data_IF_897521181045
#
_entry.id   IF_897521181045
#
_cell.length_a   1.000
_cell.length_b   1.000
_cell.length_c   1.000
_cell.angle_alpha   90.00
_cell.angle_beta   90.00
_cell.angle_gamma   90.00
#
_symmetry.space_group_name_H-M   'P 1'
#
loop_
_entity.id
_entity.type
_entity.pdbx_description
1 polymer ?
#
# COMPACT_ATOMS: atom_id res chain seq x y z
N UNK A 1 -12.30 -37.58 4.07
CA UNK A 1 -11.64 -37.11 2.94
C UNK A 1 -11.81 -35.43 3.13
N UNK A 2 -10.40 -35.34 3.69
CA UNK A 2 -9.88 -33.79 3.63
C UNK A 2 -9.24 -33.39 1.84
N UNK A 3 -10.35 -32.29 1.42
CA UNK A 3 -10.16 -31.33 0.41
C UNK A 3 -8.97 -30.90 0.38
N UNK A 4 -8.06 -31.47 -0.07
CA UNK A 4 -6.74 -30.84 -0.50
C UNK A 4 -7.42 -29.48 -1.39
N UNK A 5 -7.09 -28.48 -0.89
CA UNK A 5 -6.50 -27.42 -1.86
C UNK A 5 -5.76 -27.45 -3.01
N UNK A 6 -6.06 -27.34 -3.98
CA UNK A 6 -4.91 -27.43 -5.13
C UNK A 6 -4.66 -26.17 -4.70
N UNK A 7 -3.39 -26.47 -4.70
CA UNK A 7 -1.66 -25.29 -3.97
C UNK A 7 -1.62 -24.45 -5.91
N UNK A 8 -2.95 -23.99 -6.00
CA UNK A 8 -2.82 -22.90 -6.90
C UNK A 8 -2.24 -22.13 -6.86
N UNK A 9 -0.53 -21.66 -8.12
CA UNK A 9 0.70 -20.41 -7.72
C UNK A 9 -0.04 -19.64 -6.79
N UNK A 10 0.83 -19.73 -5.57
CA UNK A 10 0.61 -18.48 -4.56
C UNK A 10 0.84 -17.24 -5.27
N UNK A 11 -0.45 -16.74 -5.62
CA UNK A 11 0.17 -15.43 -6.25
C UNK A 11 0.18 -14.31 -4.90
N UNK A 12 0.79 -13.34 -4.62
CA UNK A 12 0.62 -12.50 -3.42
C UNK A 12 -0.58 -11.76 -3.31
N UNK A 13 -0.82 -11.60 -2.01
CA UNK A 13 -2.38 -10.76 -1.68
C UNK A 13 -2.23 -9.50 -2.70
N UNK A 14 -2.81 -9.43 -3.22
CA UNK A 14 -3.24 -7.93 -3.85
C UNK A 14 -4.71 -7.42 -4.12
N UNK A 15 -4.91 -6.75 -4.82
CA UNK A 15 -6.38 -6.26 -5.10
C UNK A 15 -6.25 -4.99 -6.06
N UNK A 16 -5.78 -5.29 -7.68
CA UNK A 16 -5.73 -4.42 -8.75
C UNK A 16 -7.15 -3.21 -8.90
N UNK A 17 -8.23 -3.90 -8.76
CA UNK A 17 -9.40 -3.66 -8.61
C UNK A 17 -9.35 -1.98 -7.48
N UNK A 18 -9.19 -2.74 -6.04
CA UNK A 18 -9.20 -1.41 -4.90
C UNK A 18 -7.96 -0.39 -5.24
N UNK A 19 -6.75 -0.71 -5.97
CA UNK A 19 -5.83 0.20 -6.33
C UNK A 19 -6.05 1.35 -7.50
N UNK A 20 -6.59 0.89 -8.39
CA UNK A 20 -7.37 1.43 -9.60
C UNK A 20 -8.34 2.49 -8.83
N UNK A 21 -9.30 1.92 -8.02
CA UNK A 21 -10.35 2.39 -7.77
C UNK A 21 -9.69 3.97 -6.51
N UNK A 22 -8.83 3.70 -5.71
CA UNK A 22 -7.98 4.12 -5.00
C UNK A 22 -7.75 5.45 -5.69
N UNK A 23 -6.59 5.47 -6.63
CA UNK A 23 -6.11 6.21 -7.44
C UNK A 23 -6.86 7.28 -8.74
N UNK A 24 -8.04 6.51 -8.79
CA UNK A 24 -9.44 7.05 -9.54
C UNK A 24 -9.94 8.11 -8.48
N UNK A 25 -10.08 7.93 -7.34
CA UNK A 25 -10.63 8.52 -6.15
C UNK A 25 -10.01 9.78 -6.10
N UNK A 26 -8.67 9.37 -5.84
CA UNK A 26 -7.55 10.87 -5.46
C UNK A 26 -8.01 11.96 -6.90
N UNK A 27 -7.69 11.01 -8.20
CA UNK A 27 -7.87 12.45 -8.93
C UNK A 27 -9.62 13.10 -9.16
N UNK A 28 -10.65 11.95 -8.58
CA UNK A 28 -11.64 12.79 -8.92
C UNK A 28 -11.92 13.98 -7.91
N UNK A 29 -11.38 13.82 -6.38
CA UNK A 29 -11.32 14.50 -5.21
C UNK A 29 -9.85 14.40 -4.63
N UNK A 30 -9.14 15.43 -4.64
CA UNK A 30 -7.95 15.73 -3.96
C UNK A 30 -7.69 16.09 -2.55
N UNK A 31 -8.74 16.45 -2.12
CA UNK A 31 -9.07 16.12 -0.78
C UNK A 31 -8.90 14.59 0.45
N UNK A 32 -9.22 13.51 -0.12
CA UNK A 32 -9.08 12.48 0.28
C UNK A 32 -8.28 11.81 0.34
N UNK A 33 -6.85 12.66 -0.56
CA UNK A 33 -5.20 12.17 0.07
C UNK A 33 -4.89 12.37 0.94
N UNK A 34 -5.43 13.59 1.74
CA UNK A 34 -5.08 13.47 2.78
C UNK A 34 -5.10 12.26 3.81
N UNK A 35 -6.19 12.28 4.07
CA UNK A 35 -6.90 11.08 5.07
C UNK A 35 -6.26 9.18 4.01
N UNK A 36 -6.18 9.33 2.94
CA UNK A 36 -5.79 7.94 2.42
C UNK A 36 -4.27 8.22 2.73
N UNK A 37 -3.13 8.90 3.02
CA UNK A 37 -1.72 9.11 2.98
C UNK A 37 -1.68 8.83 4.22
N UNK A 38 -2.34 8.64 5.37
CA UNK A 38 -2.36 8.28 6.90
C UNK A 38 -2.55 6.30 6.64
N UNK A 39 -2.96 6.09 5.65
CA UNK A 39 -3.66 4.77 5.93
C UNK A 39 -2.75 3.79 4.69
N UNK A 40 -2.33 3.98 3.95
CA UNK A 40 -1.26 3.83 2.20
C UNK A 40 -0.52 4.41 2.42
N UNK A 41 1.16 3.86 2.15
CA UNK A 41 2.28 3.96 1.14
C UNK A 41 1.90 3.60 0.30
N UNK A 42 3.16 4.41 -0.79
CA UNK A 42 3.34 4.18 -2.36
C UNK A 42 3.86 2.40 -2.49
N UNK A 43 4.48 2.12 -1.35
CA UNK A 43 5.28 0.55 -1.54
C UNK A 43 3.99 -0.46 -0.79
N UNK A 44 3.11 -0.09 -0.34
CA UNK A 44 1.82 -0.42 -0.75
C UNK A 44 1.05 -1.18 -1.46
N UNK A 45 1.00 -0.40 -2.66
CA UNK A 45 0.49 -0.67 -3.74
C UNK A 45 1.23 -2.00 -4.52
N UNK A 46 0.19 -2.88 -5.07
CA UNK A 46 1.28 -4.56 -5.72
C UNK A 46 1.63 -3.72 -7.00
N UNK A 47 1.13 -3.17 -7.74
CA UNK A 47 1.40 -2.52 -9.33
C UNK A 47 2.52 -1.47 -8.76
N UNK A 48 3.58 -1.85 -9.89
CA UNK A 48 4.37 -0.79 -9.72
C UNK A 48 4.37 0.79 -10.72
N UNK A 49 3.19 0.14 -11.39
CA UNK A 49 2.52 1.78 -11.82
C UNK A 49 2.13 2.66 -10.83
N UNK A 50 0.94 2.04 -10.10
CA UNK A 50 0.52 2.46 -9.00
C UNK A 50 1.35 3.18 -8.01
N UNK A 51 2.13 2.52 -7.24
CA UNK A 51 3.30 2.73 -6.71
C UNK A 51 3.66 4.14 -7.44
N UNK A 52 4.32 3.98 -8.13
CA UNK A 52 4.58 5.51 -9.37
C UNK A 52 3.64 6.93 -9.23
N UNK A 53 2.30 6.27 -9.64
CA UNK A 53 1.51 6.99 -9.89
C UNK A 53 1.05 7.75 -8.45
N UNK A 54 0.90 7.03 -7.43
CA UNK A 54 0.58 7.64 -5.80
C UNK A 54 2.19 8.00 -5.66
N UNK A 55 2.99 7.94 -5.93
CA UNK A 55 4.38 8.79 -5.49
C UNK A 55 4.37 10.06 -5.77
N UNK A 56 3.65 9.91 -7.40
CA UNK A 56 3.68 11.35 -7.89
C UNK A 56 2.69 12.35 -7.33
N UNK A 57 1.31 11.77 -6.85
CA UNK A 57 0.53 12.27 -6.01
C UNK A 57 0.92 13.00 -4.96
N UNK A 58 1.54 12.53 -3.66
CA UNK A 58 1.69 12.32 -2.57
C UNK A 58 2.99 13.42 -2.68
N UNK A 59 4.16 13.82 -4.00
CA UNK A 59 4.99 14.86 -4.32
C UNK A 59 3.89 15.93 -4.78
N UNK A 60 3.05 16.12 -5.46
CA UNK A 60 2.39 17.29 -5.68
C UNK A 60 1.86 17.95 -4.51
N UNK A 61 1.05 16.75 -3.34
CA UNK A 61 0.44 17.37 -2.29
C UNK A 61 1.87 17.75 -1.51
N UNK A 62 2.54 17.65 -1.26
CA UNK A 62 3.53 18.05 -0.24
C UNK A 62 3.82 19.59 -1.07
N UNK A 63 3.92 19.31 -2.36
CA UNK A 63 4.31 20.78 -2.79
C UNK A 63 3.15 22.30 -2.77
N UNK A 64 1.98 21.60 -2.16
CA UNK A 64 0.69 22.32 -2.10
C UNK A 64 0.26 22.35 -3.93
N UNK A 65 0.48 21.63 -4.78
CA UNK A 65 0.28 21.59 -5.89
C UNK A 65 -1.51 20.72 -5.90
N UNK A 66 -2.30 21.21 -6.77
CA UNK A 66 -3.65 20.30 -7.01
C UNK A 66 -3.14 18.92 -7.47
N UNK A 67 -3.80 17.89 -7.02
CA UNK A 67 -3.58 16.71 -7.79
C UNK A 67 -4.75 16.21 -8.43
N UNK A 68 -4.39 16.56 -9.74
CA UNK A 68 -5.27 16.63 -11.06
C UNK A 68 -4.74 15.36 -12.33
N UNK A 69 -5.45 15.19 -12.74
CA UNK A 69 -4.63 14.49 -14.48
C UNK A 69 -3.94 14.88 -15.14
N UNK A 70 -3.58 16.70 -15.00
CA UNK A 70 -2.72 17.61 -15.48
C UNK A 70 -1.42 17.56 -15.03
N UNK A 71 -1.76 17.91 -14.17
CA UNK A 71 -0.77 18.04 -13.26
C UNK A 71 0.18 16.63 -12.39
N UNK A 72 -0.72 15.75 -12.39
CA UNK A 72 -0.12 14.15 -12.44
C UNK A 72 0.78 13.72 -13.75
N UNK A 73 -0.17 13.93 -15.25
CA UNK A 73 0.67 13.73 -16.27
C UNK A 73 2.16 14.70 -16.33
N UNK A 74 1.91 15.80 -15.69
CA UNK A 74 3.13 17.33 -16.21
C UNK A 74 4.39 16.51 -15.29
N UNK A 75 4.20 16.20 -13.61
CA UNK A 75 4.70 15.65 -12.93
C UNK A 75 5.10 13.90 -13.22
N UNK A 76 4.69 13.20 -13.54
CA UNK A 76 5.34 11.58 -14.01
C UNK A 76 5.51 12.12 -15.20
N UNK A 77 6.41 12.74 -16.12
CA UNK A 77 6.98 13.64 -17.38
C UNK A 77 7.94 13.87 -16.93
N UNK A 78 8.26 15.05 -15.79
CA UNK A 78 9.34 15.30 -15.01
C UNK A 78 10.22 14.55 -14.62
N UNK A 79 9.62 13.57 -14.14
CA UNK A 79 10.42 12.10 -13.79
C UNK A 79 10.64 11.12 -14.46
N UNK A 80 10.39 11.32 -15.97
CA UNK A 80 10.59 10.02 -16.96
C UNK A 80 9.69 9.16 -16.24
N UNK A 81 8.94 8.92 -15.85
CA UNK A 81 8.15 7.73 -15.24
C UNK A 81 6.69 7.44 -16.54
N UNK A 82 6.28 8.97 -17.01
CA UNK A 82 5.04 8.61 -17.84
C UNK A 82 4.78 7.53 -18.57
N UNK A 83 5.52 7.02 -19.14
CA UNK A 83 6.01 6.64 -20.54
C UNK A 83 5.64 5.03 -19.55
N UNK A 84 6.27 4.66 -18.07
CA UNK A 84 6.27 3.37 -17.83
C UNK A 84 5.28 3.11 -17.15
N UNK A 85 3.99 3.93 -16.75
CA UNK A 85 2.83 4.09 -15.97
C UNK A 85 1.75 3.41 -16.88
N UNK A 86 2.15 3.86 -18.57
CA UNK A 86 1.17 3.25 -19.48
C UNK A 86 0.38 4.68 -19.94
N UNK A 87 1.42 5.99 -19.64
CA UNK A 87 1.09 7.16 -20.68
C UNK A 87 -0.69 7.93 -20.02
N UNK A 88 -1.15 8.17 -21.03
CA UNK A 88 -2.08 9.32 -21.21
C UNK A 88 -3.77 8.24 -21.00
N UNK A 89 -3.14 7.49 -21.28
CA UNK A 89 -4.84 6.19 -21.70
C UNK A 89 -5.16 5.93 -20.46
N UNK A 90 -4.13 5.02 -20.24
CA UNK A 90 -4.09 4.80 -18.39
C UNK A 90 -4.48 5.33 -17.16
N UNK A 91 -4.05 6.51 -17.25
CA UNK A 91 -4.57 7.71 -16.06
C UNK A 91 -6.02 8.41 -16.55
N UNK A 92 -6.41 8.09 -17.40
CA UNK A 92 -7.65 8.34 -17.65
C UNK A 92 -8.75 6.85 -17.79
N UNK A 93 -8.01 6.02 -18.16
CA UNK A 93 -8.84 4.77 -17.32
C UNK A 93 -9.38 5.28 -16.13
N UNK A 94 -7.98 4.70 -14.99
CA UNK A 94 -8.32 5.06 -14.09
C UNK A 94 -9.14 6.24 -13.34
N UNK A 95 -9.59 7.51 -13.71
CA UNK A 95 -10.74 8.08 -13.69
C UNK A 95 -11.81 7.65 -13.77
N UNK A 96 -11.54 7.21 -14.58
CA UNK A 96 -12.87 6.19 -15.59
C UNK A 96 -13.56 5.02 -14.53
N UNK A 97 -12.30 4.59 -14.04
CA UNK A 97 -12.50 3.35 -12.89
C UNK A 97 -13.80 3.23 -12.18
N UNK A 98 -13.26 4.65 -11.50
CA UNK A 98 -14.45 5.03 -10.15
C UNK A 98 -15.43 5.87 -10.33
N UNK A 99 -16.74 5.61 -9.90
CA UNK A 99 -17.53 6.82 -10.01
C UNK A 99 -17.65 7.81 -9.23
N UNK A 100 -17.03 7.42 -7.93
CA UNK A 100 -17.25 8.88 -7.04
C UNK A 100 -16.09 7.84 -5.51
N UNK A 101 -15.83 9.41 -5.30
CA UNK A 101 -14.46 9.85 -4.53
C UNK A 101 -14.86 9.39 -2.85
N UNK A 102 -16.11 9.03 -2.38
CA UNK A 102 -16.51 8.87 -1.48
C UNK A 102 -16.48 7.47 -0.94
N UNK A 103 -15.78 6.61 -1.28
CA UNK A 103 -15.45 5.43 -1.13
C UNK A 103 -13.33 4.85 -0.64
N UNK A 104 -12.97 6.46 -0.92
CA UNK A 104 -11.32 6.55 -0.81
C UNK A 104 -10.49 5.61 0.18
N UNK A 105 -10.97 6.38 1.80
CA UNK A 105 -10.73 5.19 2.69
C UNK A 105 -10.58 3.99 3.13
N UNK A 106 -12.22 3.30 2.24
CA UNK A 106 -12.27 1.94 2.20
C UNK A 106 -11.25 1.50 1.30
N UNK A 107 -11.52 1.82 0.17
CA UNK A 107 -10.24 0.73 -1.01
C UNK A 107 -8.89 1.04 -0.42
N UNK A 108 -8.44 1.92 -0.03
CA UNK A 108 -6.78 2.48 0.85
C UNK A 108 -6.77 1.29 2.29
N UNK A 109 -8.10 0.79 3.04
CA UNK A 109 -7.99 -0.10 3.60
C UNK A 109 -7.44 -1.18 3.14
N UNK A 110 -8.44 -1.77 2.24
CA UNK A 110 -8.25 -3.02 1.18
C UNK A 110 -6.75 -3.23 0.59
N UNK A 111 -6.12 -2.08 0.24
CA UNK A 111 -4.62 -2.08 -0.17
C UNK A 111 -3.76 -2.37 1.13
N UNK A 112 -3.63 -1.57 2.22
CA UNK A 112 -2.97 -1.24 3.41
C UNK A 112 -3.16 -3.39 3.62
N UNK A 113 -4.13 -3.92 3.63
CA UNK A 113 -4.20 -5.31 4.09
C UNK A 113 -3.75 -6.16 3.32
N UNK A 114 -3.97 -5.51 2.06
CA UNK A 114 -3.06 -6.75 0.91
C UNK A 114 -1.68 -6.43 1.46
N UNK A 115 -1.16 -5.09 1.52
CA UNK A 115 0.11 -4.87 1.68
C UNK A 115 0.98 -5.67 2.63
N UNK A 116 -0.12 -5.72 4.22
CA UNK A 116 0.31 -6.22 5.43
C UNK A 116 0.50 -7.65 4.86
N UNK A 117 -0.38 -8.85 4.50
CA UNK A 117 -0.13 -9.88 3.94
C UNK A 117 1.01 -10.39 3.06
N UNK A 118 1.24 -9.36 2.22
CA UNK A 118 2.63 -9.45 1.63
C UNK A 118 3.42 -9.00 2.02
N UNK A 119 3.85 -8.21 2.76
CA UNK A 119 5.04 -8.18 4.02
C UNK A 119 5.28 -9.08 5.34
N UNK A 120 3.36 -9.87 5.60
CA UNK A 120 3.95 -11.13 6.64
C UNK A 120 4.53 -12.59 5.45
N UNK A 121 4.39 -12.55 4.43
CA UNK A 121 4.44 -13.47 3.51
C UNK A 121 6.14 -13.27 3.09
N UNK A 122 6.68 -11.95 3.08
CA UNK A 122 8.05 -11.80 2.74
C UNK A 122 8.60 -12.06 3.87
N UNK A 123 8.62 -11.81 5.29
CA UNK A 123 9.02 -11.95 6.72
C UNK A 123 9.25 -13.63 6.91
N UNK A 124 8.34 -14.28 6.40
CA UNK A 124 7.95 -15.54 6.41
C UNK A 124 8.81 -16.39 5.41
N UNK A 125 9.33 -15.73 4.53
CA UNK A 125 10.30 -16.61 3.93
C UNK A 125 11.87 -16.20 4.49
N UNK A 126 12.06 -14.80 5.02
CA UNK A 126 13.82 -14.16 5.35
C UNK A 126 13.80 -15.13 6.67
N UNK A 127 12.45 -14.78 7.61
CA UNK A 127 12.95 -15.76 8.90
C UNK A 127 12.84 -17.71 8.48
N UNK A 128 12.42 -18.09 7.73
CA UNK A 128 12.56 -20.00 7.44
C UNK A 128 13.93 -19.69 6.76
N UNK A 129 14.60 -18.83 5.90
CA UNK A 129 15.99 -18.87 5.48
C UNK A 129 17.17 -18.39 6.31
N UNK A 130 16.80 -17.94 7.35
CA UNK A 130 17.72 -17.93 8.68
C UNK A 130 17.54 -18.67 9.09
N UNK A 131 16.40 -19.48 9.66
CA UNK A 131 16.67 -20.71 9.96
C UNK A 131 17.46 -22.18 9.78
N UNK A 132 17.76 -21.87 8.61
CA UNK A 132 18.89 -22.70 8.13
C UNK A 132 20.41 -22.45 7.97
N UNK A 133 20.92 -21.24 8.15
CA UNK A 133 21.84 -20.84 8.55
C UNK A 133 22.52 -21.37 9.91
N UNK A 134 23.24 -22.39 9.39
CA UNK A 134 24.45 -22.76 10.72
C UNK A 134 25.92 -21.77 11.21
N UNK A 135 25.87 -21.14 10.26
CA UNK A 135 27.10 -20.01 10.50
C UNK A 135 26.88 -18.91 11.20
N UNK A 136 25.54 -18.23 11.79
CA UNK A 136 25.29 -17.23 12.64
C UNK A 136 25.11 -17.54 13.68
N UNK A 137 25.82 -17.12 15.17
CA UNK A 137 25.00 -17.32 16.29
C UNK A 137 23.57 -17.37 16.29
N UNK A 138 22.83 -18.26 17.02
CA UNK A 138 21.35 -18.43 17.23
C UNK A 138 20.56 -17.40 17.98
N UNK A 139 21.54 -16.69 18.93
CA UNK A 139 21.18 -15.12 19.87
C UNK A 139 20.28 -14.15 18.32
N UNK A 140 21.41 -13.88 17.88
CA UNK A 140 21.37 -13.30 16.15
C UNK A 140 20.52 -13.42 15.48
N UNK A 141 19.99 -14.54 14.98
CA UNK A 141 19.39 -15.33 14.32
C UNK A 141 17.89 -14.67 14.72
N UNK A 142 17.91 -14.34 16.10
CA UNK A 142 16.44 -14.62 17.00
C UNK A 142 16.21 -13.04 16.94
N UNK A 143 17.13 -11.84 17.02
CA UNK A 143 17.28 -10.90 16.73
C UNK A 143 16.75 -10.38 15.69
N UNK A 144 17.09 -10.81 14.36
CA UNK A 144 17.00 -10.49 12.99
C UNK A 144 15.50 -11.25 12.67
N UNK A 145 15.05 -12.19 12.85
CA UNK A 145 13.80 -12.29 13.16
C UNK A 145 12.51 -12.03 13.81
N UNK A 146 12.74 -11.78 14.87
CA UNK A 146 11.95 -9.91 16.09
C UNK A 146 11.79 -9.15 14.72
N UNK A 147 13.06 -8.73 14.63
CA UNK A 147 13.10 -6.94 13.93
C UNK A 147 12.12 -7.41 12.62
N UNK A 148 12.13 -8.81 11.58
CA UNK A 148 11.45 -8.98 10.26
C UNK A 148 10.25 -8.42 10.92
N UNK A 149 9.40 -9.65 11.82
CA UNK A 149 8.09 -9.41 12.59
C UNK A 149 7.81 -8.17 12.70
N UNK A 150 8.43 -7.31 13.43
CA UNK A 150 8.14 -6.20 14.13
C UNK A 150 8.16 -5.20 12.40
N UNK A 151 8.60 -4.94 11.73
CA UNK A 151 8.21 -4.28 10.24
C UNK A 151 7.37 -4.60 9.76
N UNK A 152 6.35 -6.27 9.89
CA UNK A 152 5.38 -6.24 9.71
C UNK A 152 4.17 -5.71 10.35
N UNK A 153 4.79 -5.17 11.59
CA UNK A 153 3.35 -4.80 12.42
C UNK A 153 3.21 -3.31 12.79
N UNK A 154 4.79 -2.42 12.69
CA UNK A 154 4.45 -1.12 12.75
C UNK A 154 4.22 -0.14 12.20
N UNK A 155 3.24 -0.77 10.92
CA UNK A 155 2.27 0.25 10.42
C UNK A 155 0.68 0.14 10.65
N UNK A 156 0.61 -1.13 11.39
CA UNK A 156 -0.83 -1.16 12.16
C UNK A 156 -1.73 -1.21 13.37
N UNK A 157 -0.39 -0.97 14.17
CA UNK A 157 -0.11 -0.59 15.73
C UNK A 157 -0.98 1.32 15.60
N UNK A 158 -0.82 1.74 14.14
CA UNK A 158 -1.43 3.40 14.17
C UNK A 158 -2.77 3.68 14.99
N UNK A 159 -3.65 2.50 14.17
CA UNK A 159 -5.22 2.01 14.59
C UNK A 159 -5.48 1.92 16.25
N UNK A 160 -4.54 1.34 17.06
CA UNK A 160 -4.62 0.78 18.02
C UNK A 160 -4.73 1.65 19.26
N UNK A 161 -4.12 2.67 19.08
CA UNK A 161 -3.51 3.89 19.81
C UNK A 161 -4.70 4.58 19.84
N UNK A 162 -5.77 4.97 19.60
CA UNK A 162 -7.07 6.15 19.19
C UNK A 162 -7.54 5.91 20.34
N UNK A 163 -7.56 4.43 21.07
CA UNK A 163 -8.71 3.85 22.06
C UNK A 163 -8.16 3.97 23.63
N UNK A 164 -7.83 4.72 24.38
CA UNK A 164 -7.67 4.92 25.65
C UNK A 164 -7.93 6.76 25.89
N UNK A 165 -7.63 7.43 25.20
CA UNK A 165 -7.96 8.42 25.51
C UNK A 165 -9.72 8.68 25.55
N UNK A 166 -10.79 8.05 24.40
CA UNK A 166 -11.63 7.85 24.27
C UNK A 166 -12.59 6.82 25.27
N UNK A 167 -12.05 5.96 26.36
CA UNK A 167 -12.50 5.26 27.32
C UNK A 167 -12.38 6.17 28.45
N UNK A 168 -11.54 7.04 28.58
CA UNK A 168 -11.41 7.92 29.59
C UNK A 168 -12.34 8.93 30.03
N UNK A 169 -12.92 9.42 29.15
CA UNK A 169 -13.70 10.94 28.99
C UNK A 169 -15.08 10.32 28.88
N UNK A 170 -15.66 8.93 29.20
CA UNK A 170 -16.79 8.10 29.03
C UNK A 170 -17.06 8.30 30.35
N UNK A 171 -16.00 8.22 31.66
CA UNK A 171 -15.80 8.00 32.92
C UNK A 171 -16.03 8.79 34.01
#
# INVERSE_FOLDING_TARGET
MAKQKEVAAKIPPQSIDAEMSLLGAILIDDDVLADVSETVKPQDFYDKRHQLIFKSMMHLYEQHKPVDLLTLTEELKKTDNFETVGGSTYLTELTNYVPTAAHAASYAEIVAQKAVRRRLIKASGEISELGFDEETPTQEILEKAEAELFNVSDQTIKQDLVSIETILDES
#
